data_IF_248481115782
#
_entry.id   IF_248481115782
#
_cell.length_a   1.000
_cell.length_b   1.000
_cell.length_c   1.000
_cell.angle_alpha   90.00
_cell.angle_beta   90.00
_cell.angle_gamma   90.00
#
_symmetry.space_group_name_H-M   'P 1'
#
loop_
_entity.id
_entity.type
_entity.pdbx_description
1 polymer ?
#
# COMPACT_ATOMS: atom_id res chain seq x y z
N UNK A 1 -11.41 -33.40 9.42
CA UNK A 1 -10.34 -32.61 8.66
C UNK A 1 -11.00 -31.21 7.84
N UNK A 2 -11.53 -30.50 8.43
CA UNK A 2 -12.67 -29.98 8.08
C UNK A 2 -11.50 -28.26 7.95
N UNK A 3 -11.83 -27.89 6.91
CA UNK A 3 -11.63 -26.60 6.15
C UNK A 3 -11.03 -25.74 6.85
N UNK A 4 -9.78 -25.00 6.40
CA UNK A 4 -9.18 -24.29 6.85
C UNK A 4 -9.49 -23.07 5.65
N UNK A 5 -10.49 -22.20 5.77
CA UNK A 5 -11.00 -21.34 4.48
C UNK A 5 -9.79 -20.90 4.06
N UNK A 6 -9.78 -21.39 2.62
CA UNK A 6 -9.06 -20.15 1.91
C UNK A 6 -8.34 -18.72 2.55
N UNK A 7 -7.59 -18.26 3.11
CA UNK A 7 -7.10 -17.49 3.15
C UNK A 7 -6.84 -16.85 1.45
N UNK A 8 -7.40 -16.44 0.97
CA UNK A 8 -6.57 -16.01 -0.45
C UNK A 8 -4.50 -15.56 0.07
N UNK A 9 -4.22 -16.18 -0.50
CA UNK A 9 -2.86 -16.98 -0.15
C UNK A 9 -2.62 -16.24 -1.61
N UNK A 10 -1.36 -14.81 -1.40
CA UNK A 10 -0.72 -14.35 -2.21
C UNK A 10 0.22 -15.34 -3.35
N UNK A 11 0.34 -15.21 -4.44
CA UNK A 11 1.61 -16.26 -5.04
C UNK A 11 2.86 -16.21 -4.26
N UNK A 12 3.48 -17.55 -4.25
CA UNK A 12 4.42 -17.70 -3.27
C UNK A 12 5.70 -16.68 -3.64
N UNK A 13 6.06 -16.78 -4.93
CA UNK A 13 7.27 -15.95 -5.62
C UNK A 13 6.97 -14.74 -4.84
N UNK A 14 5.80 -14.18 -4.53
CA UNK A 14 5.36 -12.97 -4.13
C UNK A 14 5.47 -12.56 -2.73
N UNK A 15 5.09 -13.93 -1.79
CA UNK A 15 5.10 -14.13 -0.55
C UNK A 15 6.62 -14.18 -0.37
N UNK A 16 7.72 -14.81 -0.75
CA UNK A 16 9.04 -14.53 -0.56
C UNK A 16 9.90 -13.22 -0.61
N UNK A 17 9.31 -12.26 -1.74
CA UNK A 17 9.88 -11.51 -1.78
C UNK A 17 8.81 -10.16 -1.30
N UNK A 18 8.26 -10.60 -0.66
CA UNK A 18 7.18 -9.72 0.50
C UNK A 18 8.37 -9.97 2.09
N UNK A 19 8.14 -11.28 2.15
CA UNK A 19 9.32 -11.32 3.25
C UNK A 19 10.99 -11.01 3.35
N UNK A 20 11.55 -11.05 2.27
CA UNK A 20 12.25 -10.20 2.04
C UNK A 20 12.31 -9.15 2.18
N UNK A 21 11.24 -8.11 1.76
CA UNK A 21 11.22 -6.63 1.33
C UNK A 21 10.95 -6.37 2.77
N UNK A 22 10.11 -6.91 4.07
CA UNK A 22 9.84 -6.71 5.26
C UNK A 22 11.36 -6.60 6.10
N UNK A 23 12.25 -7.84 5.58
CA UNK A 23 13.45 -8.14 6.44
C UNK A 23 14.17 -7.01 6.42
N UNK A 24 14.21 -6.17 4.96
CA UNK A 24 15.30 -5.11 4.75
C UNK A 24 15.01 -4.17 5.30
N UNK A 25 13.44 -4.37 5.19
CA UNK A 25 13.16 -2.64 5.72
C UNK A 25 13.19 -2.60 7.38
N UNK A 26 13.33 -3.45 8.34
CA UNK A 26 12.99 -3.70 9.42
C UNK A 26 14.38 -3.63 10.11
N UNK A 27 15.50 -4.13 9.13
CA UNK A 27 16.94 -3.96 9.60
C UNK A 27 17.37 -2.39 9.06
N UNK A 28 16.27 -1.87 7.98
CA UNK A 28 16.56 -0.07 8.01
C UNK A 28 15.90 0.66 8.38
N UNK A 29 14.61 0.35 9.36
CA UNK A 29 13.71 0.73 10.14
C UNK A 29 13.79 2.33 10.31
N UNK A 30 15.24 3.10 11.08
CA UNK A 30 15.69 4.25 11.57
C UNK A 30 15.75 5.29 9.94
N UNK A 31 15.94 4.57 8.99
CA UNK A 31 15.78 5.34 7.94
C UNK A 31 14.36 5.68 7.26
N UNK A 32 13.07 6.08 7.99
CA UNK A 32 11.72 6.17 7.72
C UNK A 32 11.65 7.12 8.78
N UNK A 33 10.56 7.78 8.18
CA UNK A 33 9.78 8.64 9.36
C UNK A 33 8.40 7.91 9.75
N UNK A 34 7.62 7.12 9.20
CA UNK A 34 7.07 6.55 8.98
C UNK A 34 6.61 5.39 8.53
N UNK A 35 5.23 4.40 8.67
CA UNK A 35 5.23 2.89 8.42
C UNK A 35 4.15 2.96 7.27
N UNK A 36 3.79 2.30 6.21
CA UNK A 36 2.52 1.61 5.83
C UNK A 36 2.16 0.50 5.87
N UNK A 37 1.38 0.00 6.64
CA UNK A 37 0.86 -1.62 6.01
C UNK A 37 -0.49 -1.80 5.00
N UNK A 38 0.43 -2.07 4.04
CA UNK A 38 -0.26 -3.05 2.61
C UNK A 38 -0.63 -4.61 2.43
N UNK A 39 -1.92 -4.62 2.41
CA UNK A 39 -2.21 -6.16 2.57
C UNK A 39 -1.63 -6.90 0.75
N UNK A 40 -1.10 -7.86 1.42
CA UNK A 40 -0.28 -8.76 0.37
C UNK A 40 -1.26 -8.87 -0.85
N UNK A 41 -2.27 -9.55 -0.63
CA UNK A 41 -3.18 -9.95 -2.26
C UNK A 41 -3.52 -8.27 -2.40
N UNK A 42 -3.61 -7.53 -2.46
CA UNK A 42 -3.65 -5.56 -2.60
C UNK A 42 -2.48 -5.75 -3.66
N UNK A 43 -1.51 -6.25 -2.71
CA UNK A 43 -0.07 -5.41 -3.82
C UNK A 43 0.15 -6.21 -4.87
N UNK A 44 -0.70 -7.58 -4.74
CA UNK A 44 -0.79 -8.70 -6.26
C UNK A 44 -1.49 -7.51 -7.13
N UNK A 45 -2.37 -7.23 -6.60
CA UNK A 45 -3.59 -6.66 -7.65
C UNK A 45 -2.65 -5.83 -8.31
N UNK A 46 -1.99 -4.77 -7.33
CA UNK A 46 -1.33 -3.63 -8.14
C UNK A 46 -0.34 -4.15 -9.05
N UNK A 47 0.66 -5.35 -8.88
CA UNK A 47 1.77 -5.49 -9.53
C UNK A 47 0.76 -5.97 -11.29
N UNK A 48 -0.12 -6.94 -10.55
CA UNK A 48 -1.34 -7.26 -12.07
C UNK A 48 -1.83 -6.32 -12.61
N UNK A 49 -2.31 -5.37 -13.08
CA UNK A 49 -2.53 -4.27 -13.08
C UNK A 49 -1.28 -3.36 -13.62
N UNK A 50 -0.58 -3.20 -13.34
CA UNK A 50 0.78 -2.47 -13.95
C UNK A 50 1.53 -3.45 -15.21
N UNK A 51 1.36 -4.65 -15.05
CA UNK A 51 1.94 -5.28 -15.88
C UNK A 51 0.67 -5.57 -17.12
N UNK A 52 -0.61 -5.43 -17.02
CA UNK A 52 -1.28 -5.73 -17.92
C UNK A 52 -1.62 -4.31 -18.63
N UNK A 53 -1.59 -3.13 -18.06
CA UNK A 53 -1.53 -1.47 -18.35
C UNK A 53 -0.18 -1.32 -19.33
N UNK A 54 0.87 -2.39 -19.89
CA UNK A 54 2.11 -2.10 -20.24
C UNK A 54 1.82 -2.22 -22.08
N UNK A 55 1.97 -1.07 -22.57
CA UNK A 55 3.09 -0.13 -22.12
C UNK A 55 2.48 1.28 -21.52
N UNK A 56 1.50 1.41 -21.06
CA UNK A 56 0.53 2.53 -20.30
C UNK A 56 0.57 2.62 -19.05
N UNK A 57 0.68 3.60 -18.57
CA UNK A 57 0.41 4.09 -17.06
C UNK A 57 -0.70 3.99 -16.14
N UNK A 58 -0.81 3.53 -15.03
CA UNK A 58 -2.15 3.65 -14.80
C UNK A 58 -1.62 4.64 -13.25
N UNK A 59 -2.30 5.44 -12.92
CA UNK A 59 -3.04 6.09 -11.61
C UNK A 59 -3.87 5.02 -10.75
N UNK A 60 -3.10 5.01 -9.52
CA UNK A 60 -4.25 3.71 -8.52
C UNK A 60 -4.39 4.82 -7.38
N UNK A 61 -5.34 5.17 -6.75
CA UNK A 61 -5.78 5.33 -5.94
C UNK A 61 -5.71 4.63 -4.37
N UNK A 62 -5.44 4.31 -3.28
CA UNK A 62 -5.13 3.63 -2.11
C UNK A 62 -6.04 4.21 -1.19
N UNK A 63 -6.80 3.57 -0.21
CA UNK A 63 -7.61 3.83 0.66
C UNK A 63 -7.35 2.91 1.73
N UNK A 64 -7.67 3.03 2.82
CA UNK A 64 -7.84 2.82 4.49
C UNK A 64 -9.00 2.34 5.01
N UNK A 65 -9.62 1.01 5.52
CA UNK A 65 -10.31 1.34 6.20
C UNK A 65 -10.00 1.96 7.54
N UNK A 66 -11.08 2.86 8.06
CA UNK A 66 -10.38 3.09 9.45
C UNK A 66 -10.81 2.02 10.56
N UNK A 67 -11.47 1.11 10.01
CA UNK A 67 -12.19 0.06 11.06
C UNK A 67 -10.54 -1.28 11.39
N UNK A 68 -9.92 -0.98 10.34
CA UNK A 68 -8.09 -1.73 10.13
C UNK A 68 -7.45 -1.11 10.58
N UNK A 69 -7.28 -0.71 12.08
CA UNK A 69 -5.42 -0.33 12.43
C UNK A 69 -4.93 -1.21 12.54
N UNK A 70 -3.47 -0.81 12.26
CA UNK A 70 -2.41 -1.69 11.61
C UNK A 70 -2.21 -2.65 13.65
N UNK A 71 -1.62 -3.43 13.18
CA UNK A 71 -1.04 -4.52 14.55
C UNK A 71 -0.17 -4.06 15.00
N UNK A 72 -0.76 -3.71 16.84
CA UNK A 72 0.09 -2.56 16.91
C UNK A 72 1.89 -3.74 17.90
N UNK A 73 2.05 -4.46 17.55
CA UNK A 73 3.41 -5.63 17.92
C UNK A 73 4.09 -5.21 16.59
N UNK A 74 3.59 -5.21 14.96
CA UNK A 74 4.07 -4.77 13.95
C UNK A 74 4.51 -3.58 14.07
N UNK A 75 3.41 -2.59 14.42
CA UNK A 75 3.92 -0.84 14.03
C UNK A 75 5.08 -0.53 15.42
N UNK A 76 5.10 -1.49 16.49
CA UNK A 76 6.10 -0.98 17.71
C UNK A 76 7.75 -1.96 17.09
N UNK A 77 7.51 -2.81 16.23
CA UNK A 77 8.96 -3.24 15.54
C UNK A 77 9.22 -2.70 15.23
N UNK A 78 8.71 -1.97 14.34
CA UNK A 78 8.78 -0.94 12.85
C UNK A 78 9.35 0.34 13.62
N UNK A 79 9.08 0.46 14.19
CA UNK A 79 8.84 1.88 14.72
C UNK A 79 10.48 2.45 14.90
N UNK A 80 10.59 3.52 14.20
CA UNK A 80 11.74 3.87 13.61
C UNK A 80 11.78 5.33 14.94
N UNK A 81 13.48 5.94 15.23
CA UNK A 81 13.47 6.64 16.39
C UNK A 81 13.03 8.23 15.53
N UNK A 82 12.68 8.31 14.30
CA UNK A 82 13.03 9.27 13.65
C UNK A 82 11.43 9.20 13.32
N UNK A 83 10.54 8.52 14.13
CA UNK A 83 9.20 8.35 13.47
C UNK A 83 8.30 9.70 13.83
N UNK A 84 7.22 9.98 12.58
CA UNK A 84 6.86 11.17 12.79
C UNK A 84 4.95 10.80 12.83
N UNK A 85 4.72 11.00 14.37
CA UNK A 85 3.24 11.49 14.50
C UNK A 85 2.29 12.21 13.75
N UNK A 86 1.44 11.73 12.72
CA UNK A 86 0.08 12.41 12.08
C UNK A 86 0.95 13.39 10.88
N UNK A 87 1.99 12.53 10.39
CA UNK A 87 2.40 12.56 9.07
C UNK A 87 2.25 12.52 7.72
N UNK A 88 0.60 12.14 7.83
CA UNK A 88 -0.47 12.16 6.53
C UNK A 88 -1.71 11.36 7.20
N UNK A 89 -3.14 11.91 7.15
CA UNK A 89 -4.27 11.93 7.84
C UNK A 89 -4.67 10.10 7.95
N UNK A 90 -4.11 8.77 6.72
CA UNK A 90 -4.31 7.68 7.20
C UNK A 90 -3.20 6.86 8.06
N UNK A 91 -2.66 7.41 8.48
CA UNK A 91 -1.29 6.98 9.06
C UNK A 91 -2.02 6.00 10.65
N UNK A 92 -1.52 4.76 10.59
CA UNK A 92 -1.81 3.92 11.26
C UNK A 92 -2.78 2.83 10.88
N UNK A 93 -3.43 3.08 9.46
CA UNK A 93 -4.10 2.29 9.11
C UNK A 93 -4.13 1.35 7.85
N UNK A 94 -4.03 -0.13 8.16
CA UNK A 94 -3.66 -0.76 6.80
C UNK A 94 -4.47 -0.06 6.32
N UNK A 95 -4.08 -0.09 4.53
CA UNK A 95 -4.48 -0.14 3.35
C UNK A 95 -4.93 -1.52 2.76
N UNK A 96 -6.09 -1.57 2.60
CA UNK A 96 -6.46 -2.79 2.19
C UNK A 96 -7.92 -2.46 1.19
N UNK A 97 -7.83 -0.88 0.60
CA UNK A 97 -8.79 -1.07 -1.05
C UNK A 97 -7.44 -0.40 -2.00
N UNK A 98 -7.46 -0.49 -3.40
CA UNK A 98 -7.27 0.30 -4.23
C UNK A 98 -8.27 0.14 -5.53
N UNK A 99 -7.94 1.55 -6.29
CA UNK A 99 -8.85 1.57 -7.40
C UNK A 99 -8.12 2.03 -8.32
N UNK A 100 -8.38 2.09 -9.79
CA UNK A 100 -7.76 2.25 -11.21
C UNK A 100 -8.55 3.41 -11.21
N UNK A 101 -7.67 4.72 -10.69
CA UNK A 101 -8.05 5.98 -10.84
C UNK A 101 -8.32 6.59 -12.16
N UNK A 102 -7.18 6.30 -12.83
CA UNK A 102 -7.11 6.72 -14.04
C UNK A 102 -6.23 5.99 -15.19
N UNK A 103 -6.26 5.56 -16.24
CA UNK A 103 -5.14 4.94 -16.98
C UNK A 103 -4.76 5.74 -18.65
N UNK A 104 -3.61 6.17 -18.35
CA UNK A 104 -3.38 7.07 -19.28
C UNK A 104 -2.20 6.66 -20.77
N UNK A 105 -2.16 7.27 -21.57
CA UNK A 105 -1.10 6.90 -22.75
C UNK A 105 0.19 7.61 -22.09
N UNK A 106 1.25 7.17 -22.86
CA UNK A 106 3.11 7.78 -22.46
C UNK A 106 2.67 9.44 -23.04
N UNK A 107 1.82 9.80 -23.72
CA UNK A 107 1.01 11.39 -23.76
C UNK A 107 0.40 11.81 -23.23
N UNK A 108 -0.73 11.46 -22.23
CA UNK A 108 -1.66 11.62 -21.55
C UNK A 108 -2.47 11.14 -20.68
N UNK A 109 -1.13 11.05 -19.16
CA UNK A 109 -2.16 11.15 -17.94
C UNK A 109 -2.76 12.21 -17.22
N UNK A 110 -4.15 12.39 -18.12
CA UNK A 110 -4.99 13.59 -17.39
C UNK A 110 -4.89 13.89 -16.09
N UNK A 111 -4.28 14.97 -16.03
CA UNK A 111 -4.16 15.40 -14.65
C UNK A 111 -5.23 14.68 -13.34
N UNK A 112 -5.19 14.78 -12.25
CA UNK A 112 -6.12 14.92 -11.43
C UNK A 112 -7.19 16.18 -11.19
N UNK A 113 -8.23 15.87 -10.85
CA UNK A 113 -9.31 16.82 -11.40
C UNK A 113 -9.18 18.05 -10.22
N UNK A 114 -8.68 19.23 -10.65
CA UNK A 114 -8.71 20.21 -9.45
C UNK A 114 -9.08 20.21 -7.78
N UNK A 115 -10.82 19.75 -8.49
CA UNK A 115 -11.47 19.35 -7.19
C UNK A 115 -11.20 18.53 -5.87
N UNK A 116 -9.76 17.80 -6.63
CA UNK A 116 -9.49 16.14 -5.37
C UNK A 116 -8.13 16.90 -4.97
N UNK A 117 -7.63 18.46 -5.60
CA UNK A 117 -6.50 18.52 -4.73
C UNK A 117 -6.99 19.84 -3.60
N UNK A 118 -8.41 20.23 -4.27
CA UNK A 118 -8.76 21.62 -3.49
C UNK A 118 -8.87 21.44 -2.40
N UNK A 119 -9.82 20.30 -1.64
CA UNK A 119 -10.66 19.80 0.24
C UNK A 119 -8.99 19.19 0.48
N UNK A 120 -8.20 18.64 -0.12
CA UNK A 120 -7.53 18.21 1.14
C UNK A 120 -6.05 18.90 2.07
N UNK A 121 -6.61 20.30 1.50
CA UNK A 121 -5.42 21.40 2.28
C UNK A 121 -6.20 22.64 2.57
N UNK A 122 -7.79 22.34 3.23
CA UNK A 122 -8.01 23.11 3.69
C UNK A 122 -8.54 22.80 4.79
#
# INVERSE_FOLDING_TARGET
MYLAGLIEMVELWLEELMVSYNHDSLNSKNSYAAQIHLKGDLFENLIWWGLQSLPDEILVGMDIDSNSPHLSEVEELFRSEQHVEGLFQSQGFVINEAHIVNRGNSFSVHHLPEDWTDDMFS
#
